data_IF_361804568180
#
_entry.id   IF_361804568180
#
_cell.length_a   1.000
_cell.length_b   1.000
_cell.length_c   1.000
_cell.angle_alpha   90.00
_cell.angle_beta   90.00
_cell.angle_gamma   90.00
#
_symmetry.space_group_name_H-M   'P 1'
#
loop_
_entity.id
_entity.type
_entity.pdbx_description
1 polymer ?
#
# COMPACT_ATOMS: atom_id res chain seq x y z
N UNK A 1 4.70 1.06 25.93
CA UNK A 1 2.97 0.03 25.03
C UNK A 1 2.47 0.96 25.39
N UNK A 2 0.98 0.91 26.41
CA UNK A 2 0.53 2.04 26.06
C UNK A 2 0.45 3.35 25.49
N UNK A 3 1.40 4.30 25.83
CA UNK A 3 1.84 5.09 25.25
C UNK A 3 2.26 5.37 23.97
N UNK A 4 2.78 4.11 23.35
CA UNK A 4 2.58 4.15 21.83
C UNK A 4 1.26 3.42 20.84
N UNK A 5 0.58 3.06 21.78
CA UNK A 5 -1.37 3.18 20.85
C UNK A 5 -1.74 4.95 21.06
N UNK A 6 -1.39 5.32 21.98
CA UNK A 6 -1.97 6.79 21.88
C UNK A 6 -1.16 7.70 20.81
N UNK A 7 0.13 7.18 20.96
CA UNK A 7 0.75 8.10 18.92
C UNK A 7 -0.11 7.90 18.25
N UNK A 8 -1.02 6.82 17.60
CA UNK A 8 -1.20 6.21 16.33
C UNK A 8 -2.40 7.70 16.04
N UNK A 9 -3.27 7.98 16.49
CA UNK A 9 -4.10 8.74 16.53
C UNK A 9 -3.83 10.73 16.76
N UNK A 10 -2.67 10.44 17.71
CA UNK A 10 -2.09 11.91 17.11
C UNK A 10 -1.27 12.05 16.13
N UNK A 11 -0.37 11.09 15.81
CA UNK A 11 0.11 11.17 14.64
C UNK A 11 -0.69 11.32 13.44
N UNK A 12 -2.29 10.57 13.19
CA UNK A 12 -3.22 10.42 12.14
C UNK A 12 -3.69 12.13 12.29
N UNK A 13 -3.96 12.39 13.40
CA UNK A 13 -4.74 14.07 13.64
C UNK A 13 -3.27 15.13 13.29
N UNK A 14 -2.16 14.76 13.59
CA UNK A 14 -1.26 15.99 13.13
C UNK A 14 -0.86 15.74 11.96
N UNK A 15 -0.79 14.54 11.44
CA UNK A 15 -0.87 14.67 9.70
C UNK A 15 -1.42 15.00 8.67
N UNK A 16 -2.78 15.04 9.29
CA UNK A 16 -4.18 15.25 8.56
C UNK A 16 -3.99 17.17 8.81
N UNK A 17 -3.83 17.64 9.51
CA UNK A 17 -3.57 19.45 10.11
C UNK A 17 -2.31 19.47 9.05
N UNK A 18 -1.36 19.13 9.34
CA UNK A 18 -0.29 19.63 8.66
C UNK A 18 -0.66 19.37 6.64
N UNK A 19 -1.06 18.22 6.42
CA UNK A 19 -1.55 18.33 4.92
C UNK A 19 -2.57 19.51 4.13
N UNK A 20 -3.45 19.13 5.33
CA UNK A 20 -4.27 20.60 4.45
C UNK A 20 -3.56 21.90 4.87
N UNK A 21 -2.78 22.40 5.89
CA UNK A 21 -1.86 23.70 6.17
C UNK A 21 -1.35 24.07 4.94
N UNK A 22 -0.85 22.76 4.50
CA UNK A 22 0.72 22.97 3.01
C UNK A 22 -0.62 22.71 1.93
N UNK A 23 -1.46 22.69 1.65
CA UNK A 23 -2.54 22.88 0.51
C UNK A 23 -2.32 21.48 0.18
N UNK A 24 -1.98 20.15 0.12
CA UNK A 24 -1.40 19.08 0.08
C UNK A 24 -2.94 17.90 0.47
N UNK A 25 -3.96 18.39 -0.69
CA UNK A 25 -5.40 17.77 -0.15
C UNK A 25 -5.60 17.30 -1.71
N UNK A 26 -6.60 16.70 -1.98
CA UNK A 26 -7.59 16.58 -3.21
C UNK A 26 -8.97 16.78 -2.94
N UNK A 27 -9.35 17.38 -4.16
CA UNK A 27 -10.55 17.99 -3.95
C UNK A 27 -11.71 16.66 -3.77
N UNK A 28 -12.49 16.14 -3.00
CA UNK A 28 -13.27 15.05 -3.34
C UNK A 28 -14.88 15.40 -3.90
N UNK A 29 -15.28 14.12 -4.52
CA UNK A 29 -16.70 14.30 -4.92
C UNK A 29 -17.96 15.07 -4.66
N UNK A 30 -17.96 15.34 -3.20
CA UNK A 30 -18.38 16.99 -2.43
C UNK A 30 -17.91 17.95 -2.00
N UNK A 31 -16.80 18.18 -3.62
CA UNK A 31 -16.39 19.50 -3.67
C UNK A 31 -15.43 19.76 -2.36
N UNK A 32 -15.04 18.81 -1.31
CA UNK A 32 -14.37 18.85 -0.02
C UNK A 32 -12.78 18.63 -0.32
N UNK A 33 -12.13 19.44 0.28
CA UNK A 33 -10.48 19.37 0.27
C UNK A 33 -10.13 17.99 1.43
N UNK A 34 -9.51 16.98 0.87
CA UNK A 34 -9.44 15.88 1.78
C UNK A 34 -7.99 15.63 1.64
N UNK A 35 -7.34 15.50 2.65
CA UNK A 35 -5.86 15.51 2.74
C UNK A 35 -5.49 13.95 2.39
N UNK A 36 -4.52 13.40 1.85
CA UNK A 36 -3.66 12.49 1.14
C UNK A 36 -2.45 12.27 2.53
N UNK A 37 -3.15 12.00 3.33
CA UNK A 37 -2.19 11.62 4.80
C UNK A 37 -2.37 10.19 5.27
N UNK A 38 -3.27 9.53 4.73
CA UNK A 38 -2.96 8.23 5.50
C UNK A 38 -1.77 6.95 5.08
N UNK A 39 -1.56 7.24 4.33
CA UNK A 39 0.13 6.71 4.44
C UNK A 39 1.43 7.04 5.49
N UNK A 40 1.04 7.89 5.93
CA UNK A 40 1.86 8.65 7.06
C UNK A 40 1.75 7.46 8.22
N UNK A 41 0.25 7.39 8.31
CA UNK A 41 0.36 6.46 9.27
C UNK A 41 0.59 4.98 9.54
N UNK A 42 0.35 4.57 8.21
CA UNK A 42 0.90 3.35 7.74
C UNK A 42 2.06 3.13 7.71
N UNK A 43 3.19 4.18 7.68
CA UNK A 43 4.66 4.03 7.45
C UNK A 43 5.07 4.38 9.07
N UNK A 44 4.21 5.20 9.82
CA UNK A 44 4.71 5.79 11.28
C UNK A 44 4.22 4.07 11.96
N UNK A 45 3.26 3.44 11.30
CA UNK A 45 2.75 2.57 12.57
C UNK A 45 3.98 1.41 11.94
N UNK A 46 4.19 1.36 10.76
CA UNK A 46 5.22 -0.12 10.15
C UNK A 46 7.03 0.49 10.93
N UNK A 47 7.21 1.66 11.06
CA UNK A 47 8.29 1.94 11.83
C UNK A 47 8.51 1.35 13.07
N UNK A 48 7.56 1.51 14.11
CA UNK A 48 6.95 1.19 15.25
C UNK A 48 7.29 -0.12 15.34
N UNK A 49 6.71 -0.77 14.28
CA UNK A 49 6.90 -2.95 14.51
C UNK A 49 8.42 -2.92 14.08
N UNK A 50 9.31 -2.15 13.37
CA UNK A 50 10.87 -2.20 13.34
C UNK A 50 11.29 -1.44 14.36
N UNK A 51 10.90 -1.01 15.28
CA UNK A 51 11.67 -0.78 16.56
C UNK A 51 11.14 -1.48 17.54
N UNK A 52 10.32 -2.21 18.04
CA UNK A 52 9.81 -3.01 18.66
C UNK A 52 9.60 -4.51 18.91
N UNK A 53 9.70 -5.31 17.42
CA UNK A 53 9.74 -6.60 17.23
C UNK A 53 10.99 -7.29 17.39
N UNK A 54 11.51 -7.71 18.09
CA UNK A 54 12.76 -8.31 18.29
C UNK A 54 13.23 -9.23 16.63
N UNK A 55 13.93 -9.11 16.07
CA UNK A 55 14.85 -9.02 14.80
C UNK A 55 15.16 -10.46 14.41
N UNK A 56 15.86 -11.36 15.22
CA UNK A 56 15.72 -12.85 15.57
C UNK A 56 14.98 -12.79 15.09
N UNK A 57 13.52 -12.69 15.41
CA UNK A 57 11.87 -13.60 15.12
C UNK A 57 11.83 -13.32 13.76
N UNK A 58 11.65 -12.07 13.42
CA UNK A 58 11.03 -11.57 12.44
C UNK A 58 12.18 -10.57 11.50
N UNK A 59 13.31 -11.02 10.89
CA UNK A 59 14.27 -10.65 10.40
C UNK A 59 13.87 -9.77 9.28
N UNK A 60 13.14 -10.23 8.83
CA UNK A 60 12.20 -10.01 7.20
C UNK A 60 11.74 -9.27 6.97
N UNK A 61 10.71 -9.29 8.08
CA UNK A 61 9.29 -8.68 7.84
C UNK A 61 9.50 -7.28 9.01
N UNK A 62 10.63 -6.90 9.69
CA UNK A 62 10.49 -5.65 10.63
C UNK A 62 11.93 -5.36 11.12
N UNK A 63 12.82 -5.80 9.89
CA UNK A 63 14.51 -5.32 9.75
C UNK A 63 14.62 -3.56 9.80
N UNK A 64 15.69 -2.90 9.30
CA UNK A 64 15.91 -1.83 9.43
C UNK A 64 15.76 -1.69 7.85
N UNK A 65 16.46 -3.10 6.96
CA UNK A 65 16.75 -2.60 5.27
C UNK A 65 15.05 -2.84 4.83
N UNK A 66 13.72 -3.54 5.64
CA UNK A 66 12.84 -3.38 5.60
C UNK A 66 11.88 -2.08 5.58
N UNK A 67 12.54 -1.42 6.58
CA UNK A 67 11.93 0.15 7.10
C UNK A 67 12.43 1.08 5.82
N UNK A 68 13.76 0.76 5.47
CA UNK A 68 14.15 1.69 4.66
C UNK A 68 14.13 1.58 2.75
N UNK A 69 13.48 0.08 2.51
CA UNK A 69 12.69 -0.08 1.44
C UNK A 69 11.22 0.50 1.61
N UNK A 70 10.35 0.28 2.55
CA UNK A 70 8.81 0.77 3.15
C UNK A 70 8.86 2.36 3.12
N UNK A 71 10.08 3.09 3.60
CA UNK A 71 10.22 4.66 3.42
C UNK A 71 10.37 5.15 2.24
N UNK A 72 11.60 4.22 1.59
CA UNK A 72 11.34 4.57 -0.46
C UNK A 72 10.41 4.73 -1.04
N UNK A 73 9.83 3.39 -0.80
CA UNK A 73 8.14 3.61 -1.57
C UNK A 73 7.33 4.45 -0.96
N UNK A 74 7.24 4.61 0.10
CA UNK A 74 6.54 5.48 0.16
C UNK A 74 7.04 7.16 -0.31
N UNK A 75 8.02 7.32 0.04
CA UNK A 75 8.53 8.41 -0.63
C UNK A 75 7.96 8.56 -2.18
N UNK A 76 8.35 8.07 -2.84
CA UNK A 76 8.59 7.84 -4.12
C UNK A 76 6.83 7.86 -4.45
N UNK A 77 5.91 7.35 -3.51
CA UNK A 77 4.44 7.33 -3.84
C UNK A 77 4.16 8.98 -3.47
N UNK A 78 4.65 9.77 -2.03
CA UNK A 78 4.32 10.52 -1.95
C UNK A 78 4.79 12.18 -2.72
N UNK A 79 6.02 11.87 -3.65
CA UNK A 79 6.35 12.61 -4.97
C UNK A 79 4.95 12.44 -6.32
N UNK A 80 4.72 10.85 -6.20
CA UNK A 80 3.81 11.59 -7.09
C UNK A 80 2.44 11.83 -7.12
N UNK A 81 1.89 11.37 -5.70
CA UNK A 81 0.93 12.63 -4.88
C UNK A 81 1.10 14.00 -5.53
N UNK A 82 2.64 14.34 -4.80
CA UNK A 82 2.52 15.70 -4.89
C UNK A 82 2.44 16.57 -6.10
N UNK A 83 3.38 16.01 -7.30
CA UNK A 83 4.06 16.32 -8.12
C UNK A 83 3.28 15.83 -9.71
N UNK A 84 2.40 15.04 -9.24
CA UNK A 84 1.81 14.28 -10.60
C UNK A 84 0.77 15.12 -10.76
N UNK A 85 0.75 15.16 -12.66
CA UNK A 85 -0.06 16.16 -13.23
C UNK A 85 -1.35 15.00 -13.65
N UNK A 86 -2.26 15.78 -14.43
CA UNK A 86 -3.44 14.29 -15.51
C UNK A 86 -2.72 14.04 -16.64
N UNK A 87 -1.53 13.33 -16.65
CA UNK A 87 -1.24 12.70 -17.44
C UNK A 87 -1.25 11.65 -17.67
N UNK A 88 -1.36 10.92 -18.90
CA UNK A 88 -2.21 9.36 -19.32
C UNK A 88 -1.81 8.15 -18.67
N UNK A 89 -2.72 7.50 -17.80
CA UNK A 89 -3.08 6.57 -16.94
C UNK A 89 -2.48 5.41 -17.73
N UNK A 90 -1.42 4.53 -17.06
CA UNK A 90 -1.20 3.31 -17.57
C UNK A 90 0.33 3.11 -17.94
N UNK A 91 0.94 1.55 -17.90
CA UNK A 91 2.37 1.78 -18.58
C UNK A 91 2.79 2.20 -19.87
N UNK A 92 1.78 2.25 -20.71
CA UNK A 92 1.92 2.33 -22.27
C UNK A 92 1.71 4.00 -22.37
N UNK A 93 0.88 4.68 -21.64
CA UNK A 93 0.24 6.00 -21.41
C UNK A 93 1.78 6.79 -21.17
N UNK A 94 2.30 6.34 -20.06
CA UNK A 94 3.62 6.75 -19.31
C UNK A 94 4.75 6.82 -20.86
N UNK A 95 5.03 5.55 -20.81
CA UNK A 95 6.30 5.80 -22.42
C UNK A 95 5.97 6.07 -23.46
N UNK A 96 4.80 5.92 -23.84
CA UNK A 96 4.30 7.25 -25.06
C UNK A 96 4.48 8.90 -24.84
N UNK A 97 4.30 9.34 -23.62
CA UNK A 97 4.37 10.57 -23.14
C UNK A 97 5.84 10.88 -22.59
N UNK A 98 6.60 10.26 -22.28
CA UNK A 98 8.11 10.25 -22.40
C UNK A 98 8.57 10.38 -23.62
N UNK A 99 8.71 9.03 -24.24
CA UNK A 99 8.45 9.25 -26.38
C UNK A 99 8.37 10.73 -26.98
N UNK A 100 6.65 11.00 -26.71
CA UNK A 100 6.50 12.13 -27.43
C UNK A 100 7.22 14.06 -26.95
N UNK A 101 6.63 13.79 -25.48
CA UNK A 101 6.94 15.50 -25.00
C UNK A 101 8.47 14.58 -24.45
N UNK A 102 9.41 13.85 -24.06
CA UNK A 102 10.76 13.87 -23.97
C UNK A 102 10.77 14.19 -22.52
N UNK A 103 9.50 14.44 -21.52
CA UNK A 103 9.45 14.64 -20.04
C UNK A 103 9.57 13.28 -19.08
N UNK A 104 10.15 12.48 -18.30
CA UNK A 104 9.91 11.36 -17.64
C UNK A 104 8.51 11.95 -16.44
N UNK A 105 7.66 11.24 -16.24
CA UNK A 105 6.31 11.55 -15.88
C UNK A 105 6.69 10.92 -14.50
N UNK A 106 6.31 11.53 -12.93
CA UNK A 106 6.21 11.33 -11.67
C UNK A 106 6.29 9.58 -11.76
N UNK A 107 4.88 9.45 -12.01
CA UNK A 107 4.47 7.68 -12.61
C UNK A 107 5.90 7.16 -13.00
N UNK A 108 6.17 7.25 -13.55
CA UNK A 108 7.72 6.58 -14.57
C UNK A 108 8.63 6.83 -13.21
N UNK A 109 8.62 7.73 -12.68
CA UNK A 109 10.07 7.69 -11.40
C UNK A 109 9.41 6.46 -10.09
N UNK A 110 8.46 7.19 -10.11
CA UNK A 110 7.79 5.79 -8.92
C UNK A 110 8.17 4.00 -9.34
N UNK A 111 7.46 4.22 -10.56
CA UNK A 111 8.07 2.78 -11.38
C UNK A 111 9.37 2.50 -11.41
N UNK A 112 10.31 2.69 -11.85
CA UNK A 112 11.52 2.83 -11.48
C UNK A 112 12.21 2.63 -10.09
N UNK A 113 12.39 3.67 -9.38
CA UNK A 113 12.52 3.53 -8.30
C UNK A 113 11.85 2.35 -7.32
N UNK A 114 10.75 2.29 -7.51
CA UNK A 114 10.25 1.39 -6.91
C UNK A 114 11.10 -0.62 -7.65
N UNK A 115 11.02 -0.31 -8.76
CA UNK A 115 12.13 -1.82 -9.09
C UNK A 115 13.24 -1.57 -8.60
N UNK A 116 13.79 -0.39 -8.34
CA UNK A 116 15.37 -0.55 -7.95
C UNK A 116 15.49 -1.08 -6.77
N UNK A 117 14.37 0.21 -5.43
CA UNK A 117 14.38 -0.14 -4.42
C UNK A 117 14.49 -1.97 -4.19
N UNK A 118 13.54 -2.66 -5.00
CA UNK A 118 12.88 -3.65 -4.80
C UNK A 118 14.42 -4.62 -5.33
N UNK A 119 14.91 -4.47 -5.60
CA UNK A 119 16.39 -5.05 -6.54
C UNK A 119 17.39 -4.90 -5.00
N UNK A 120 17.48 -3.78 -4.75
CA UNK A 120 17.88 -3.26 -3.35
C UNK A 120 17.83 -4.14 -2.38
N UNK A 121 16.86 -4.46 -1.77
CA UNK A 121 16.38 -5.18 -1.11
C UNK A 121 16.43 -6.59 -1.08
N UNK A 122 15.80 -7.09 -2.20
CA UNK A 122 16.14 -8.51 -2.79
C UNK A 122 17.97 -8.88 -2.87
N UNK A 123 18.44 -8.00 -2.83
CA UNK A 123 20.23 -8.23 -3.15
C UNK A 123 20.63 -8.52 -1.14
N UNK A 124 19.93 -7.25 -0.33
CA UNK A 124 20.35 -7.56 0.73
C UNK A 124 19.43 -8.32 1.51
N UNK A 125 18.56 -9.36 0.80
CA UNK A 125 18.28 -11.11 1.39
C UNK A 125 19.14 -11.86 1.32
N UNK A 126 20.32 -11.62 0.56
CA UNK A 126 21.34 -12.83 0.54
C UNK A 126 20.31 -14.08 -0.23
N UNK A 127 19.62 -14.02 -1.03
CA UNK A 127 18.61 -15.11 -1.43
C UNK A 127 19.61 -16.08 -1.70
N UNK A 128 19.32 -17.25 -1.74
CA UNK A 128 20.01 -18.72 -1.86
C UNK A 128 20.07 -18.64 -3.59
N UNK A 129 18.77 -18.37 -4.12
CA UNK A 129 18.39 -19.05 -5.56
C UNK A 129 18.04 -18.22 -6.10
N UNK A 130 18.37 -18.27 -7.76
CA UNK A 130 17.51 -16.95 -8.72
C UNK A 130 16.24 -17.04 -8.70
N UNK A 131 15.66 -18.07 -8.33
CA UNK A 131 13.86 -18.69 -8.38
C UNK A 131 13.86 -18.01 -7.01
N UNK A 132 14.31 -17.52 -6.26
CA UNK A 132 14.05 -16.76 -4.70
C UNK A 132 13.97 -15.41 -4.99
N UNK A 133 14.95 -15.09 -5.67
CA UNK A 133 15.61 -13.54 -6.02
C UNK A 133 14.40 -13.01 -6.42
N UNK A 134 13.80 -13.63 -7.68
CA UNK A 134 12.69 -13.24 -8.75
C UNK A 134 11.92 -12.89 -7.98
N UNK A 135 11.11 -14.38 -7.38
CA UNK A 135 9.86 -14.46 -6.41
C UNK A 135 9.67 -13.09 -5.47
N UNK A 136 10.81 -12.84 -4.83
CA UNK A 136 10.94 -12.12 -3.68
C UNK A 136 10.70 -10.81 -5.06
N UNK A 137 11.37 -10.85 -5.47
CA UNK A 137 11.52 -9.44 -6.27
C UNK A 137 10.23 -8.69 -6.81
N UNK A 138 9.51 -10.03 -7.83
CA UNK A 138 8.18 -9.48 -8.30
C UNK A 138 6.69 -9.19 -7.29
N UNK A 139 7.39 -9.91 -5.97
CA UNK A 139 6.01 -9.81 -4.98
C UNK A 139 6.69 -7.86 -4.53
N UNK A 140 7.79 -7.76 -4.21
CA UNK A 140 8.41 -6.69 -3.90
C UNK A 140 7.90 -5.20 -5.04
N UNK A 141 7.94 -5.94 -6.30
CA UNK A 141 7.30 -4.63 -6.95
C UNK A 141 6.15 -4.64 -7.02
N UNK A 142 5.21 -5.48 -7.41
CA UNK A 142 3.83 -6.12 -7.93
C UNK A 142 2.91 -5.97 -7.43
N UNK A 143 3.23 -5.93 -6.16
CA UNK A 143 2.04 -5.58 -4.80
C UNK A 143 2.19 -4.35 -4.35
N UNK A 144 3.03 -3.80 -4.45
CA UNK A 144 2.90 -2.17 -4.35
C UNK A 144 2.19 -1.47 -5.59
N UNK A 145 2.44 -2.04 -7.02
CA UNK A 145 1.60 -1.51 -7.98
C UNK A 145 0.53 -2.12 -7.77
N UNK A 146 0.11 -3.20 -7.58
CA UNK A 146 -1.38 -3.68 -7.65
C UNK A 146 -2.14 -2.60 -6.75
N UNK A 147 -1.79 -2.58 -5.58
CA UNK A 147 -2.49 -2.14 -4.07
C UNK A 147 -2.33 -0.59 -4.94
N UNK A 148 -1.68 0.29 -5.46
CA UNK A 148 -2.45 1.48 -6.01
C UNK A 148 -3.19 1.41 -7.61
N UNK A 149 -3.44 0.15 -8.29
CA UNK A 149 -4.32 0.12 -9.19
C UNK A 149 -5.94 -0.28 -8.41
N UNK A 150 -5.71 -0.72 -7.24
CA UNK A 150 -6.94 -0.84 -5.92
C UNK A 150 -7.35 0.66 -5.76
N UNK A 151 -6.55 1.37 -5.75
CA UNK A 151 -6.50 2.66 -4.85
C UNK A 151 -7.32 4.00 -5.96
N UNK A 152 -8.83 3.08 -5.95
CA UNK A 152 -9.76 4.09 -7.07
C UNK A 152 -10.74 4.06 -6.46
N UNK A 153 -11.01 3.91 -5.52
CA UNK A 153 -12.20 3.88 -4.55
C UNK A 153 -11.77 3.77 -2.91
N UNK A 154 -12.90 4.48 -2.19
CA UNK A 154 -12.16 4.14 -0.53
C UNK A 154 -12.38 2.61 -0.05
N UNK A 155 -11.50 2.52 0.59
CA UNK A 155 -11.26 1.20 1.34
C UNK A 155 -10.95 0.11 0.26
N UNK A 156 -11.17 0.30 -1.07
CA UNK A 156 -10.27 -0.97 -2.05
C UNK A 156 -9.17 -1.56 -1.29
N UNK A 157 -8.10 -0.74 -0.60
CA UNK A 157 -6.72 -1.23 -0.69
C UNK A 157 -6.67 -1.84 0.84
N UNK A 158 -7.26 -1.51 1.75
CA UNK A 158 -7.81 -2.15 3.05
C UNK A 158 -8.06 -3.25 2.98
N UNK A 159 -8.94 -3.15 2.25
CA UNK A 159 -9.96 -4.88 2.33
C UNK A 159 -9.30 -5.83 1.34
N UNK A 160 -8.32 -5.26 0.23
CA UNK A 160 -7.43 -6.18 -0.45
C UNK A 160 -6.29 -6.96 0.63
N UNK A 161 -5.51 -6.07 1.49
CA UNK A 161 -4.54 -6.18 2.19
C UNK A 161 -5.29 -7.31 3.25
N UNK A 162 -6.61 -6.97 3.83
CA UNK A 162 -7.30 -7.48 4.98
C UNK A 162 -7.40 -8.96 4.47
N UNK A 163 -7.57 -8.78 3.17
CA UNK A 163 -8.15 -10.53 2.59
C UNK A 163 -6.52 -11.14 2.70
N UNK A 164 -5.88 -10.93 2.54
CA UNK A 164 -4.33 -11.41 2.43
C UNK A 164 -4.02 -11.63 3.79
N UNK A 165 -4.01 -10.70 4.85
CA UNK A 165 -3.44 -11.04 6.14
C UNK A 165 -4.32 -11.31 7.26
N UNK A 166 -5.68 -11.47 6.69
CA UNK A 166 -5.98 -12.38 8.25
C UNK A 166 -5.76 -14.05 8.05
N UNK A 167 -5.70 -14.75 6.24
CA UNK A 167 -5.45 -16.15 6.58
C UNK A 167 -3.84 -16.18 7.37
N UNK A 168 -2.82 -15.18 6.50
CA UNK A 168 -1.51 -15.36 7.52
C UNK A 168 -1.62 -14.89 8.94
N UNK A 169 -2.49 -14.14 9.74
CA UNK A 169 -2.25 -14.20 10.62
C UNK A 169 -3.20 -15.53 11.53
N UNK A 170 -3.64 -16.06 10.82
CA UNK A 170 -4.72 -17.49 11.50
C UNK A 170 -3.83 -18.69 11.29
N UNK A 171 -3.22 -18.78 10.22
CA UNK A 171 -1.85 -19.58 10.09
C UNK A 171 -0.42 -19.89 11.19
N UNK A 172 -0.15 -18.43 11.56
CA UNK A 172 0.94 -18.13 12.25
C UNK A 172 0.37 -18.03 13.93
N UNK A 173 1.39 -18.99 14.76
CA UNK A 173 1.32 -18.39 16.38
C UNK A 173 0.75 -16.85 16.96
N UNK A 174 -0.14 -16.38 17.25
CA UNK A 174 -0.32 -15.58 17.84
C UNK A 174 0.83 -14.58 17.90
N UNK A 175 0.81 -13.50 17.75
CA UNK A 175 1.95 -12.43 17.94
C UNK A 175 1.35 -12.04 19.34
N UNK A 176 2.25 -11.30 20.19
CA UNK A 176 2.18 -10.72 20.97
C UNK A 176 1.00 -9.81 21.08
N UNK A 177 -0.01 -9.80 22.64
CA UNK A 177 -1.37 -9.39 22.88
C UNK A 177 -1.11 -7.74 22.07
N UNK A 178 -0.21 -7.32 22.68
CA UNK A 178 0.17 -5.28 22.32
C UNK A 178 0.34 -5.68 21.07
N UNK A 179 1.12 -6.04 19.99
CA UNK A 179 1.39 -5.93 18.87
C UNK A 179 0.13 -6.15 17.72
N UNK A 180 -0.77 -7.33 18.34
CA UNK A 180 -2.24 -7.26 17.26
C UNK A 180 -3.05 -6.23 17.75
N UNK A 181 -2.79 -5.81 18.97
CA UNK A 181 -3.57 -4.48 19.35
C UNK A 181 -3.22 -3.44 18.73
N UNK A 182 -1.82 -3.00 17.98
CA UNK A 182 -1.54 -1.68 17.90
C UNK A 182 -2.01 -2.15 16.13
N UNK A 183 -1.58 -3.07 15.72
CA UNK A 183 -1.92 -3.27 14.13
C UNK A 183 -3.38 -2.87 14.40
N UNK A 184 -4.62 -3.22 14.67
CA UNK A 184 -5.88 -3.39 14.70
C UNK A 184 -6.24 -1.77 14.86
N UNK A 185 -5.34 -0.82 15.86
CA UNK A 185 -5.39 0.51 15.92
C UNK A 185 -5.22 0.94 14.58
N UNK A 186 -4.06 1.15 13.92
CA UNK A 186 -3.69 1.19 12.63
C UNK A 186 -4.44 1.28 11.70
N UNK A 187 -4.98 -0.22 11.57
CA UNK A 187 -6.19 -1.00 10.45
C UNK A 187 -7.54 -0.20 10.87
N UNK A 188 -8.19 0.08 12.00
CA UNK A 188 -9.32 0.58 12.49
C UNK A 188 -8.98 2.40 12.11
N UNK A 189 -8.23 2.50 12.68
CA UNK A 189 -7.89 4.50 11.90
C UNK A 189 -7.95 4.40 10.52
N UNK A 190 -6.94 3.86 9.55
CA UNK A 190 -7.19 3.67 8.25
C UNK A 190 -8.46 3.77 8.35
N UNK A 191 -9.24 2.37 8.26
CA UNK A 191 -10.43 1.89 7.51
C UNK A 191 -12.04 3.23 8.00
N UNK A 192 -11.74 3.77 9.20
CA UNK A 192 -12.48 5.13 9.50
C UNK A 192 -12.14 6.30 8.81
N UNK A 193 -10.92 6.86 9.12
CA UNK A 193 -11.09 8.18 8.07
C UNK A 193 -11.02 7.77 6.83
N UNK A 194 -10.57 6.94 6.28
CA UNK A 194 -10.77 6.64 4.56
C UNK A 194 -12.18 6.52 3.94
N UNK A 195 -12.85 5.41 5.09
CA UNK A 195 -14.41 4.87 4.61
C UNK A 195 -15.73 6.53 4.81
N UNK A 196 -14.98 7.49 5.94
CA UNK A 196 -15.70 8.70 6.20
C UNK A 196 -15.30 9.84 5.27
N UNK A 197 -14.30 9.77 4.53
CA UNK A 197 -13.10 10.47 3.39
C UNK A 197 -12.80 11.62 4.16
N UNK A 198 -12.72 11.59 6.13
CA UNK A 198 -11.87 12.41 5.92
C UNK A 198 -10.14 12.60 5.53
N UNK A 199 -9.80 12.02 5.15
CA UNK A 199 -8.05 11.57 4.40
C UNK A 199 -8.42 10.63 3.47
N UNK A 200 -7.03 10.62 2.63
CA UNK A 200 -7.37 9.68 1.10
C UNK A 200 -6.10 8.80 1.52
N UNK A 201 -5.67 7.64 0.92
CA UNK A 201 -5.05 6.72 0.90
C UNK A 201 -3.35 7.90 0.20
N UNK A 202 -4.09 7.71 -1.13
CA UNK A 202 -2.89 8.33 -1.90
C UNK A 202 -1.91 7.34 -2.37
N UNK A 203 -1.10 7.84 -3.26
CA UNK A 203 -0.53 6.95 -3.94
C UNK A 203 0.93 6.16 -2.88
N UNK A 204 1.25 7.32 -1.94
CA UNK A 204 2.48 6.86 -1.24
C UNK A 204 1.51 6.25 0.01
N UNK A 205 0.19 6.29 0.61
CA UNK A 205 -0.48 4.69 1.28
C UNK A 205 -0.78 3.69 0.61
N UNK A 206 -0.91 3.82 -0.70
CA UNK A 206 -1.28 2.58 -1.66
C UNK A 206 -0.41 1.75 -1.43
N UNK A 207 0.96 2.28 -2.24
CA UNK A 207 2.08 1.73 -2.88
C UNK A 207 3.22 0.83 -1.21
N UNK A 208 2.70 1.79 -0.40
CA UNK A 208 3.14 1.46 0.87
C UNK A 208 2.57 -0.07 1.93
N UNK A 209 1.51 0.34 1.68
CA UNK A 209 0.70 -0.66 2.21
C UNK A 209 0.78 -2.39 1.18
N UNK A 210 0.96 -1.62 0.14
CA UNK A 210 1.40 -3.54 -0.55
C UNK A 210 2.64 -3.40 -0.54
N UNK A 211 4.11 -2.55 -0.37
CA UNK A 211 5.00 -2.91 -0.01
C UNK A 211 5.44 -3.45 1.58
N UNK A 212 4.68 -3.26 2.53
CA UNK A 212 4.55 -4.16 3.55
C UNK A 212 3.71 -5.52 3.55
N UNK A 213 2.86 -5.61 2.97
CA UNK A 213 2.06 -6.49 2.46
C UNK A 213 3.20 -8.01 1.90
N UNK A 214 3.37 -7.52 1.06
CA UNK A 214 4.79 -7.95 0.00
C UNK A 214 5.61 -8.39 1.32
N UNK A 215 6.37 -7.98 1.97
CA UNK A 215 7.23 -8.37 3.18
C UNK A 215 7.00 -8.90 4.11
N UNK A 216 5.24 -9.17 4.42
CA UNK A 216 4.87 -10.06 5.53
C UNK A 216 4.66 -11.29 4.51
N UNK A 217 4.16 -11.36 3.34
CA UNK A 217 4.57 -12.34 2.59
C UNK A 217 5.29 -13.55 2.62
N UNK A 218 6.49 -12.60 1.96
CA UNK A 218 8.25 -13.02 2.16
C UNK A 218 8.18 -13.64 3.44
N UNK A 219 8.09 -13.23 4.97
CA UNK A 219 8.39 -14.00 6.01
C UNK A 219 7.34 -15.02 6.16
N UNK A 220 6.25 -14.60 6.10
CA UNK A 220 5.02 -15.25 6.73
C UNK A 220 4.25 -16.32 6.06
N UNK A 221 4.51 -16.50 4.72
CA UNK A 221 4.12 -17.54 3.72
C UNK A 221 4.94 -18.56 3.19
N UNK A 222 4.80 -19.95 3.05
CA UNK A 222 5.54 -21.49 2.21
C UNK A 222 5.33 -20.63 0.96
N UNK A 223 6.78 -21.45 0.07
CA UNK A 223 6.87 -20.90 -1.12
C UNK A 223 5.91 -21.15 -2.41
N UNK A 224 5.17 -21.89 -2.03
CA UNK A 224 4.41 -22.03 -3.07
C UNK A 224 2.98 -21.25 -2.88
N UNK A 225 2.53 -20.54 -1.85
CA UNK A 225 1.55 -19.96 -1.55
C UNK A 225 2.05 -18.14 -2.54
N UNK A 226 3.52 -17.91 -1.87
CA UNK A 226 4.10 -16.86 -2.89
C UNK A 226 4.12 -17.34 -4.20
N UNK A 227 4.55 -18.10 -4.90
CA UNK A 227 4.04 -17.96 -6.29
C UNK A 227 2.46 -18.04 -6.61
N UNK A 228 1.82 -18.75 -6.12
CA UNK A 228 0.05 -18.65 -6.53
C UNK A 228 0.19 -17.05 -5.86
N UNK A 229 0.42 -16.16 -5.03
CA UNK A 229 0.54 -14.95 -4.75
C UNK A 229 0.63 -14.04 -6.00
N UNK A 230 2.31 -14.85 -6.39
CA UNK A 230 2.60 -13.91 -7.99
C UNK A 230 1.93 -14.30 -9.13
N UNK A 231 1.68 -15.13 -9.84
CA UNK A 231 0.53 -15.26 -10.33
C UNK A 231 -0.56 -14.72 -11.09
N UNK A 232 -1.43 -14.49 -9.10
CA UNK A 232 -2.35 -14.07 -9.11
C UNK A 232 -2.43 -12.16 -9.55
N UNK A 233 -1.53 -12.13 -8.37
CA UNK A 233 -1.01 -10.60 -8.45
C UNK A 233 -0.44 -10.20 -10.54
N UNK A 234 0.27 -10.90 -10.78
CA UNK A 234 0.45 -10.89 -12.31
C UNK A 234 -0.77 -10.73 -13.30
N UNK A 235 -1.82 -11.76 -13.26
CA UNK A 235 -2.78 -11.69 -13.64
C UNK A 235 -4.02 -10.56 -13.39
N UNK A 236 -3.76 -10.18 -12.30
CA UNK A 236 -4.65 -8.84 -11.48
C UNK A 236 -4.06 -7.63 -12.60
N UNK A 237 -2.62 -7.54 -12.65
CA UNK A 237 -1.82 -6.50 -13.23
C UNK A 237 -2.33 -6.66 -15.15
N UNK A 238 -2.13 -7.54 -15.84
CA UNK A 238 -2.47 -7.88 -16.94
C UNK A 238 -3.74 -7.56 -17.19
N UNK A 239 -5.06 -7.67 -16.37
CA UNK A 239 -6.18 -7.26 -16.25
C UNK A 239 -6.60 -6.13 -16.56
N UNK A 240 -5.81 -5.38 -15.43
CA UNK A 240 -6.00 -3.69 -15.47
C UNK A 240 -5.66 -2.86 -16.51
N UNK A 241 -4.61 -3.75 -17.34
CA UNK A 241 -4.07 -3.15 -18.58
C UNK A 241 -5.49 -3.50 -19.28
N UNK A 242 -6.38 -3.69 -19.31
CA UNK A 242 -7.35 -4.34 -20.61
C UNK A 242 -8.99 -3.58 -20.33
N UNK A 243 -8.90 -3.92 -19.11
CA UNK A 243 -10.14 -3.48 -18.20
C UNK A 243 -10.36 -2.84 -16.79
N UNK A 244 -10.82 -2.23 -16.80
CA UNK A 244 -11.60 -0.99 -15.58
C UNK A 244 -11.79 -2.00 -14.15
N UNK A 245 -11.26 -1.98 -13.22
CA UNK A 245 -11.55 -2.50 -12.03
C UNK A 245 -13.19 -2.87 -11.55
N UNK A 246 -13.08 -1.10 -11.91
CA UNK A 246 -14.37 -0.38 -11.34
C UNK A 246 -15.82 -0.63 -12.39
N UNK A 247 -15.38 -1.10 -13.30
CA UNK A 247 -16.49 -1.78 -14.37
C UNK A 247 -16.67 -3.07 -14.00
N UNK A 248 -15.85 -3.81 -13.56
CA UNK A 248 -15.95 -5.34 -13.56
C UNK A 248 -16.90 -5.41 -11.92
N UNK A 249 -16.86 -4.87 -11.17
CA UNK A 249 -17.20 -4.89 -9.55
C UNK A 249 -18.14 -4.13 -9.79
N UNK A 250 -18.81 -3.02 -10.63
CA UNK A 250 -20.16 -2.42 -10.94
C UNK A 250 -21.03 -3.47 -11.74
N UNK A 251 -20.39 -3.91 -12.49
CA UNK A 251 -21.67 -4.97 -13.27
C UNK A 251 -21.90 -6.28 -11.97
N UNK A 252 -21.34 -6.64 -10.82
CA UNK A 252 -21.33 -7.91 -10.34
C UNK A 252 -22.57 -7.26 -8.57
N UNK A 253 -23.40 -7.31 -8.92
CA UNK A 253 -24.15 -7.53 -7.41
C UNK A 253 -23.26 -7.46 -6.11
N UNK A 254 -22.79 -8.80 -6.33
CA UNK A 254 -21.98 -9.36 -4.86
C UNK A 254 -20.91 -8.55 -5.07
N UNK A 255 -20.06 -8.24 -5.73
CA UNK A 255 -19.05 -7.35 -5.34
C UNK A 255 -19.27 -5.69 -5.39
N UNK A 256 -19.99 -5.39 -5.84
CA UNK A 256 -20.68 -3.89 -5.53
C UNK A 256 -21.07 -3.78 -4.15
N UNK A 257 -21.81 -4.87 -3.98
CA UNK A 257 -21.93 -5.03 -2.35
C UNK A 257 -20.99 -4.82 -1.34
N UNK A 258 -20.11 -5.78 -1.66
CA UNK A 258 -18.59 -6.05 -0.91
C UNK A 258 -17.69 -4.54 -1.05
N UNK A 259 -17.77 -4.27 -2.31
CA UNK A 259 -16.70 -2.67 -2.37
C UNK A 259 -17.79 -1.62 -1.55
N UNK A 260 -19.45 -1.79 -1.35
CA UNK A 260 -19.80 -0.88 -0.79
C UNK A 260 -19.64 -1.01 0.84
N UNK A 261 -19.10 -1.66 1.38
CA UNK A 261 -18.69 -1.91 2.82
C UNK A 261 -18.15 -1.05 3.76
N UNK A 262 -18.15 -0.77 4.75
CA UNK A 262 -17.48 0.18 5.45
C UNK A 262 -17.37 2.08 4.49
N UNK A 263 -18.19 2.07 3.94
CA UNK A 263 -18.23 3.08 2.63
C UNK A 263 -19.93 3.72 3.33
N UNK A 264 -20.20 4.81 4.46
CA UNK A 264 -21.37 5.12 4.49
C UNK A 264 -21.85 5.74 3.38
N UNK A 265 -23.09 5.08 3.68
CA UNK A 265 -24.50 5.19 2.76
C UNK A 265 -24.33 7.01 2.22
N UNK A 266 -24.87 7.50 1.25
CA UNK A 266 -24.95 8.96 0.68
C UNK A 266 -26.32 9.35 1.28
N UNK A 267 -26.95 9.30 1.78
CA UNK A 267 -28.39 10.61 1.48
C UNK A 267 -27.81 12.00 0.23
N UNK A 268 -29.04 11.37 -0.66
CA UNK A 268 -28.75 12.19 -2.08
C UNK A 268 -28.95 13.44 -1.54
#
# INVERSE_FOLDING_TARGET
>A
MIALLITVPIIAYISMIAFRSLGWTVVNYEGKAVPYSLGVIILYGYATYCMIVPEETYAIAFSYQALAYVVGIWFLGFIDDRYGTKEPKGLRGHLYFVWTKKIPTTGLIKLIGTFILSMLFVYHLHTTSIYEALRYFLLLSWLPHLANLFDTRPLRVCKFTTIILIPILLSYPAPAFFLLIYGLAIFYLWFVLEGHRQALLGDNGSTTAGAVLAIIIIQFTPTHIQWLIVFGVGFLIFLAERISFSKVINASGILKWLDGIGVPFQQK
#
